data_IF_833400771011
#
_entry.id   IF_833400771011
#
_cell.length_a   1.000
_cell.length_b   1.000
_cell.length_c   1.000
_cell.angle_alpha   90.00
_cell.angle_beta   90.00
_cell.angle_gamma   90.00
#
_symmetry.space_group_name_H-M   'P 1'
#
loop_
_entity.id
_entity.type
_entity.pdbx_description
1 polymer ?
#
# COMPACT_ATOMS: atom_id res chain seq x y z
N UNK A 1 -86.31 52.83 45.94
CA UNK A 1 -86.42 50.94 46.59
C UNK A 1 -85.75 50.28 45.60
N UNK A 2 -85.89 50.29 44.33
CA UNK A 2 -85.23 49.61 42.99
C UNK A 2 -83.61 49.48 42.97
N UNK A 3 -83.14 50.88 42.66
CA UNK A 3 -81.80 51.01 42.45
C UNK A 3 -81.27 50.61 43.85
N UNK A 4 -81.77 50.97 45.31
CA UNK A 4 -80.86 50.46 46.70
C UNK A 4 -81.09 48.79 46.38
N UNK A 5 -82.75 47.73 46.46
CA UNK A 5 -82.19 46.70 45.78
C UNK A 5 -80.84 46.02 44.54
N UNK A 6 -80.89 47.11 43.58
CA UNK A 6 -80.04 46.54 42.44
C UNK A 6 -78.16 46.56 43.06
N UNK A 7 -78.46 47.65 44.04
CA UNK A 7 -76.64 48.06 44.49
C UNK A 7 -76.29 47.05 45.64
N UNK A 8 -77.35 46.32 46.11
CA UNK A 8 -77.08 45.80 47.43
C UNK A 8 -76.89 43.96 46.63
N UNK A 9 -77.43 43.86 45.51
CA UNK A 9 -77.45 42.33 45.07
C UNK A 9 -75.57 42.65 44.01
N UNK A 10 -75.65 43.77 43.60
CA UNK A 10 -74.38 44.11 43.16
C UNK A 10 -73.17 43.86 44.38
N UNK A 11 -73.56 44.08 45.16
CA UNK A 11 -72.40 44.12 46.64
C UNK A 11 -72.05 42.87 46.98
N UNK A 12 -73.68 41.80 47.10
CA UNK A 12 -73.61 40.29 47.17
C UNK A 12 -72.89 39.79 46.52
N UNK A 13 -73.05 40.20 44.94
CA UNK A 13 -72.18 39.06 43.93
C UNK A 13 -70.30 39.62 43.78
N UNK A 14 -70.45 40.73 44.37
CA UNK A 14 -68.95 40.79 44.55
C UNK A 14 -68.40 40.27 45.82
N UNK A 15 -69.44 40.27 46.67
CA UNK A 15 -68.34 39.59 47.79
C UNK A 15 -68.50 38.29 47.55
N UNK A 16 -69.23 37.57 46.99
CA UNK A 16 -69.23 36.01 46.75
C UNK A 16 -68.24 35.69 45.72
N UNK A 17 -68.08 36.75 44.58
CA UNK A 17 -66.90 36.63 43.46
C UNK A 17 -65.29 36.60 44.34
N UNK A 18 -65.38 37.33 45.22
CA UNK A 18 -64.30 37.64 45.96
C UNK A 18 -64.25 36.30 47.14
N UNK A 19 -64.97 36.04 47.55
CA UNK A 19 -65.49 34.30 48.70
C UNK A 19 -64.74 33.39 47.81
N UNK A 20 -65.47 33.38 46.37
CA UNK A 20 -65.30 32.13 45.57
C UNK A 20 -63.61 31.95 44.94
N UNK A 21 -63.42 33.30 44.91
CA UNK A 21 -61.74 33.34 44.52
C UNK A 21 -60.55 32.99 45.72
N UNK A 22 -60.96 33.38 46.70
CA UNK A 22 -60.31 33.22 48.12
C UNK A 22 -60.26 31.79 48.60
N UNK A 23 -61.84 30.94 48.57
CA UNK A 23 -61.78 29.45 48.58
C UNK A 23 -60.95 28.87 47.39
N UNK A 24 -60.80 29.51 46.11
CA UNK A 24 -60.03 28.47 44.76
C UNK A 24 -58.49 28.55 45.32
N UNK A 25 -58.52 29.79 45.71
CA UNK A 25 -56.52 29.96 46.18
C UNK A 25 -56.35 29.47 47.45
N UNK A 26 -57.46 28.88 48.00
CA UNK A 26 -56.98 28.07 49.89
C UNK A 26 -56.73 26.68 49.22
N UNK A 27 -57.90 26.58 48.14
CA UNK A 27 -57.48 25.18 48.16
C UNK A 27 -56.67 24.44 47.41
N UNK A 28 -56.07 25.41 46.24
CA UNK A 28 -54.96 25.18 45.35
C UNK A 28 -53.71 25.38 46.14
N UNK A 29 -53.67 26.48 47.38
CA UNK A 29 -52.60 26.07 48.13
C UNK A 29 -52.32 24.81 48.96
N UNK A 30 -53.49 24.26 49.45
CA UNK A 30 -53.86 22.66 49.74
C UNK A 30 -53.57 21.63 49.08
N UNK A 31 -53.88 21.88 47.92
CA UNK A 31 -53.20 20.54 46.64
C UNK A 31 -52.29 20.98 46.74
N UNK A 32 -51.64 22.11 46.34
CA UNK A 32 -49.79 22.02 46.19
C UNK A 32 -48.87 21.65 47.32
N UNK A 33 -49.36 21.68 48.60
CA UNK A 33 -48.51 21.31 49.93
C UNK A 33 -48.72 19.77 49.88
N UNK A 34 -49.89 19.15 49.44
CA UNK A 34 -50.18 17.73 49.87
C UNK A 34 -49.53 17.19 48.34
N UNK A 35 -49.22 17.83 47.57
CA UNK A 35 -48.64 17.05 46.66
C UNK A 35 -47.10 17.50 46.96
N UNK A 36 -46.67 17.86 47.51
CA UNK A 36 -44.76 18.70 47.42
C UNK A 36 -44.85 17.22 48.52
N UNK A 37 -45.86 17.45 49.79
CA UNK A 37 -45.48 16.29 50.75
C UNK A 37 -45.60 14.68 50.37
N UNK A 38 -46.54 14.44 49.41
CA UNK A 38 -46.26 13.45 49.12
C UNK A 38 -44.87 12.79 48.01
N UNK A 39 -44.96 14.06 47.03
CA UNK A 39 -43.44 13.98 46.43
C UNK A 39 -42.09 13.74 47.20
N UNK A 40 -42.02 14.76 48.10
CA UNK A 40 -40.94 14.35 49.39
C UNK A 40 -40.87 13.11 50.30
N UNK A 41 -42.07 12.40 50.55
CA UNK A 41 -42.05 11.02 50.93
C UNK A 41 -41.69 9.82 49.86
N UNK A 42 -41.75 10.13 48.44
CA UNK A 42 -41.57 9.73 47.69
C UNK A 42 -40.03 9.49 46.70
N UNK A 43 -39.50 10.59 47.82
CA UNK A 43 -38.30 11.43 46.66
C UNK A 43 -37.10 10.38 46.99
N UNK A 44 -36.85 9.47 47.60
CA UNK A 44 -35.49 8.85 47.98
C UNK A 44 -36.29 7.64 46.72
N UNK A 45 -37.11 7.21 46.67
CA UNK A 45 -37.53 5.48 45.58
C UNK A 45 -37.42 6.18 44.46
N UNK A 46 -38.22 7.15 44.06
CA UNK A 46 -38.30 7.85 42.76
C UNK A 46 -36.67 8.25 42.24
N UNK A 47 -35.98 9.61 43.64
CA UNK A 47 -34.21 9.08 43.06
C UNK A 47 -33.37 7.73 42.78
N UNK A 48 -33.75 6.38 43.81
CA UNK A 48 -32.82 5.69 43.80
C UNK A 48 -33.52 4.72 41.90
N UNK A 49 -34.58 4.85 41.54
CA UNK A 49 -35.58 4.34 40.25
C UNK A 49 -34.83 4.92 38.96
N UNK A 50 -34.43 6.46 39.13
CA UNK A 50 -33.75 7.35 38.15
C UNK A 50 -32.65 6.12 38.21
N UNK A 51 -31.99 6.71 39.13
CA UNK A 51 -30.43 6.43 39.32
C UNK A 51 -30.49 4.52 39.03
N UNK A 52 -31.59 3.95 38.98
CA UNK A 52 -30.76 2.87 38.52
C UNK A 52 -31.81 2.50 36.73
N UNK A 53 -32.34 3.63 36.31
CA UNK A 53 -32.50 3.37 35.20
C UNK A 53 -31.12 3.87 34.29
N UNK A 54 -30.49 5.19 34.77
CA UNK A 54 -29.60 5.83 34.22
C UNK A 54 -27.81 5.09 34.35
N UNK A 55 -27.93 4.09 35.50
CA UNK A 55 -26.65 2.90 35.50
C UNK A 55 -26.87 1.89 34.36
N UNK A 56 -28.21 1.67 34.40
CA UNK A 56 -28.53 0.40 33.37
C UNK A 56 -28.53 0.71 31.75
N UNK A 57 -28.92 1.95 31.48
CA UNK A 57 -28.78 2.81 30.30
C UNK A 57 -27.15 3.23 30.11
N UNK A 58 -26.81 3.47 31.03
CA UNK A 58 -25.21 3.89 30.82
C UNK A 58 -23.93 2.61 30.74
N UNK A 59 -24.62 1.33 31.34
CA UNK A 59 -23.97 0.16 31.11
C UNK A 59 -24.62 -0.25 29.42
N UNK A 60 -25.54 -0.39 29.20
CA UNK A 60 -25.69 -0.67 27.43
C UNK A 60 -25.24 0.25 26.42
N UNK A 61 -24.93 1.39 27.10
CA UNK A 61 -24.42 1.87 26.09
C UNK A 61 -22.93 2.45 25.96
N UNK A 62 -21.65 2.03 27.14
CA UNK A 62 -21.02 1.54 27.40
C UNK A 62 -20.33 0.37 27.00
N UNK A 63 -21.25 -0.76 26.89
CA UNK A 63 -21.14 -2.34 26.44
C UNK A 63 -21.52 -1.95 24.77
N UNK A 64 -21.99 -1.09 24.40
CA UNK A 64 -22.59 -0.86 22.74
C UNK A 64 -21.04 -0.26 22.11
N UNK A 65 -20.12 0.44 22.82
CA UNK A 65 -19.64 1.80 22.53
C UNK A 65 -18.37 0.30 22.91
N UNK A 66 -17.66 -0.12 23.46
CA UNK A 66 -16.36 -0.68 23.68
C UNK A 66 -16.95 -1.77 22.34
N UNK A 67 -17.79 -2.21 22.68
CA UNK A 67 -18.09 -3.47 21.28
C UNK A 67 -17.70 -2.78 19.85
N UNK A 68 -18.01 -1.54 19.11
CA UNK A 68 -18.04 -1.13 18.24
C UNK A 68 -16.55 -0.87 18.26
N UNK A 69 -15.77 0.52 19.51
CA UNK A 69 -14.12 -0.08 19.10
C UNK A 69 -13.80 -1.16 19.05
N UNK A 70 -14.08 -2.00 20.04
CA UNK A 70 -13.23 -3.55 19.34
C UNK A 70 -13.21 -4.05 17.84
N UNK A 71 -14.09 -3.89 17.46
CA UNK A 71 -14.31 -3.78 15.96
C UNK A 71 -13.95 -2.98 14.68
N UNK A 72 -14.00 -2.01 15.37
CA UNK A 72 -13.60 -1.52 14.63
C UNK A 72 -11.49 -1.15 14.15
N UNK A 73 -11.23 -1.81 15.63
CA UNK A 73 -9.48 -2.04 16.12
C UNK A 73 -9.17 -3.38 15.37
N UNK A 74 -9.93 -4.21 15.16
CA UNK A 74 -10.19 -5.65 14.39
C UNK A 74 -10.12 -5.24 12.88
N UNK A 75 -10.83 -4.13 12.30
CA UNK A 75 -11.34 -4.40 11.02
C UNK A 75 -9.67 -3.21 10.41
N UNK A 76 -9.09 -2.20 11.19
CA UNK A 76 -8.32 -1.57 11.28
C UNK A 76 -7.07 -2.33 10.97
N UNK A 77 -6.52 -3.11 12.18
CA UNK A 77 -5.30 -4.32 12.45
C UNK A 77 -5.73 -5.49 11.15
N UNK A 78 -7.02 -5.84 10.47
CA UNK A 78 -7.06 -6.70 9.23
C UNK A 78 -6.75 -5.52 7.86
N UNK A 79 -7.29 -4.49 7.99
CA UNK A 79 -6.76 -3.67 6.45
C UNK A 79 -5.88 -3.70 6.09
N UNK A 80 -4.67 -3.27 7.68
CA UNK A 80 -2.95 -3.18 8.17
C UNK A 80 -2.18 -4.46 7.40
N UNK A 81 -3.21 -5.93 7.99
CA UNK A 81 -2.44 -6.70 7.43
C UNK A 81 -2.18 -7.22 6.02
N UNK A 82 -3.80 -6.60 5.37
CA UNK A 82 -3.82 -7.28 3.83
C UNK A 82 -2.94 -5.94 3.20
N UNK A 83 -2.93 -4.65 3.28
CA UNK A 83 -2.04 -3.86 2.72
C UNK A 83 -0.50 -4.41 2.61
N UNK A 84 -0.11 -4.45 4.10
CA UNK A 84 1.51 -5.43 4.18
C UNK A 84 1.65 -6.31 3.15
N UNK A 85 0.21 -7.36 3.26
CA UNK A 85 0.77 -8.64 2.26
C UNK A 85 0.40 -7.86 0.79
N UNK A 86 -0.51 -7.16 0.20
CA UNK A 86 -0.17 -6.99 -0.40
C UNK A 86 1.08 -5.91 -1.11
N UNK A 87 1.94 -5.47 -0.43
CA UNK A 87 2.93 -4.66 -0.35
C UNK A 87 4.29 -5.83 -0.98
N UNK A 88 4.59 -6.98 0.43
CA UNK A 88 4.87 -8.17 0.10
C UNK A 88 4.83 -8.55 -0.74
N UNK A 89 3.50 -8.79 -1.75
CA UNK A 89 3.29 -9.44 -3.29
C UNK A 89 3.87 -8.69 -3.72
N UNK A 90 3.97 -7.20 -4.39
CA UNK A 90 4.35 -6.75 -5.43
C UNK A 90 6.03 -6.53 -4.65
N UNK A 91 6.55 -6.51 -3.93
CA UNK A 91 7.80 -6.69 -3.69
C UNK A 91 8.45 -7.50 -4.42
N UNK A 92 7.68 -9.08 -3.65
CA UNK A 92 8.36 -10.37 -4.56
C UNK A 92 8.02 -10.47 -6.67
N UNK A 93 6.96 -9.75 -6.81
CA UNK A 93 6.47 -9.41 -7.90
C UNK A 93 7.81 -8.67 -9.00
N UNK A 94 8.35 -7.40 -7.96
CA UNK A 94 9.30 -6.74 -8.54
C UNK A 94 10.50 -7.45 -8.67
N UNK A 95 10.89 -8.03 -7.39
CA UNK A 95 11.88 -9.01 -6.95
C UNK A 95 12.47 -9.40 -8.24
N UNK A 96 11.13 -10.58 -8.42
CA UNK A 96 11.25 -11.54 -9.71
C UNK A 96 11.58 -11.22 -11.39
N UNK A 97 11.20 -10.01 -11.50
CA UNK A 97 11.22 -9.23 -12.78
C UNK A 97 12.64 -8.34 -12.81
N UNK A 98 12.88 -8.20 -11.70
CA UNK A 98 14.44 -7.61 -11.67
C UNK A 98 15.76 -8.66 -11.49
N UNK A 99 14.95 -9.80 -11.03
CA UNK A 99 16.06 -11.43 -11.20
C UNK A 99 16.13 -11.72 -12.80
N UNK A 100 14.81 -12.04 -13.16
CA UNK A 100 14.89 -11.85 -14.84
C UNK A 100 15.06 -11.13 -15.76
N UNK A 101 15.07 -9.86 -15.57
CA UNK A 101 15.92 -8.83 -16.70
C UNK A 101 17.53 -8.73 -15.62
N UNK A 102 18.08 -9.02 -15.02
CA UNK A 102 19.37 -9.13 -14.38
C UNK A 102 20.02 -10.56 -15.42
N UNK A 103 19.05 -12.18 -15.41
CA UNK A 103 19.85 -12.95 -15.99
C UNK A 103 19.77 -12.42 -17.69
N UNK A 104 18.92 -11.91 -17.89
CA UNK A 104 19.01 -11.30 -19.82
C UNK A 104 19.92 -10.22 -19.65
N UNK A 105 20.25 -9.42 -19.17
CA UNK A 105 21.54 -8.85 -19.23
C UNK A 105 23.08 -9.44 -18.97
N UNK A 106 22.64 -10.67 -18.06
CA UNK A 106 24.22 -11.16 -17.89
C UNK A 106 24.41 -12.54 -19.32
N UNK A 107 23.06 -12.98 -19.88
CA UNK A 107 23.13 -13.77 -20.87
C UNK A 107 23.80 -13.17 -21.84
N UNK A 108 23.01 -11.84 -21.97
CA UNK A 108 23.42 -10.94 -23.11
C UNK A 108 25.17 -10.23 -22.90
N UNK A 109 25.58 -10.27 -22.03
CA UNK A 109 26.87 -9.90 -21.85
C UNK A 109 27.95 -11.15 -21.74
N UNK A 110 27.13 -12.16 -21.53
CA UNK A 110 28.09 -13.37 -21.45
C UNK A 110 28.32 -13.98 -23.13
N UNK A 111 27.39 -13.59 -24.08
CA UNK A 111 27.81 -14.21 -25.59
C UNK A 111 28.16 -13.07 -25.99
N UNK A 112 28.44 -11.68 -25.65
CA UNK A 112 29.22 -10.62 -26.29
C UNK A 112 30.69 -11.12 -26.03
N UNK A 113 31.26 -11.50 -24.61
CA UNK A 113 32.09 -11.77 -24.56
C UNK A 113 32.60 -13.00 -25.48
N UNK A 114 31.36 -14.13 -25.22
CA UNK A 114 32.16 -15.19 -26.12
C UNK A 114 32.37 -15.26 -27.52
N UNK A 115 31.92 -13.90 -28.35
CA UNK A 115 31.84 -13.71 -29.72
C UNK A 115 32.72 -12.37 -29.55
N UNK A 116 33.30 -11.34 -28.97
CA UNK A 116 34.72 -10.85 -28.61
C UNK A 116 36.01 -12.40 -28.69
N UNK A 117 35.78 -12.75 -27.43
CA UNK A 117 37.01 -14.12 -27.70
C UNK A 117 36.90 -15.13 -29.12
N UNK A 118 36.12 -15.40 -29.95
CA UNK A 118 36.09 -15.63 -31.06
C UNK A 118 36.63 -15.16 -32.21
N UNK A 119 36.25 -13.39 -32.08
CA UNK A 119 36.92 -12.65 -33.04
C UNK A 119 38.13 -12.73 -33.03
N UNK A 120 39.08 -12.79 -31.67
CA UNK A 120 40.24 -12.76 -31.17
C UNK A 120 41.16 -13.73 -31.68
N UNK A 121 40.33 -14.86 -31.30
CA UNK A 121 41.06 -16.32 -32.04
C UNK A 121 41.20 -16.51 -33.57
N UNK A 122 40.02 -15.90 -33.85
CA UNK A 122 39.96 -15.62 -35.87
C UNK A 122 41.38 -15.28 -36.01
N UNK A 123 41.23 -13.84 -35.39
CA UNK A 123 42.48 -12.78 -35.72
C UNK A 123 44.32 -13.34 -35.55
N UNK A 124 43.70 -14.08 -34.25
CA UNK A 124 45.43 -14.66 -34.32
C UNK A 124 45.49 -15.60 -35.16
N UNK A 125 44.61 -16.73 -35.27
CA UNK A 125 44.32 -17.90 -36.46
C UNK A 125 45.12 -17.07 -38.14
N UNK A 126 44.34 -16.39 -38.18
CA UNK A 126 44.87 -15.57 -39.49
C UNK A 126 46.35 -14.90 -39.42
N UNK A 127 46.83 -13.84 -38.31
CA UNK A 127 48.23 -13.86 -38.17
C UNK A 127 49.04 -15.07 -37.84
N UNK A 128 48.71 -16.38 -37.34
CA UNK A 128 49.91 -17.77 -37.60
C UNK A 128 49.72 -18.15 -39.09
N UNK A 129 48.68 -18.17 -39.72
CA UNK A 129 48.33 -18.61 -41.21
C UNK A 129 49.42 -17.56 -42.38
N UNK A 130 49.51 -16.38 -41.89
CA UNK A 130 50.12 -15.25 -42.23
C UNK A 130 51.26 -15.31 -42.58
N UNK A 131 52.03 -16.02 -41.18
CA UNK A 131 53.58 -15.64 -40.74
C UNK A 131 53.95 -17.22 -41.11
N UNK A 132 53.30 -18.25 -41.53
CA UNK A 132 53.38 -19.76 -42.00
C UNK A 132 53.75 -19.27 -43.61
N UNK A 133 53.02 -18.55 -44.39
CA UNK A 133 53.02 -18.25 -45.55
C UNK A 133 54.12 -17.45 -46.37
N UNK A 134 54.24 -16.51 -45.33
CA UNK A 134 55.54 -15.45 -45.05
C UNK A 134 56.81 -16.44 -45.08
N UNK A 135 57.11 -17.10 -44.06
CA UNK A 135 57.76 -18.40 -43.89
C UNK A 135 58.21 -19.48 -45.08
N UNK A 136 57.05 -20.10 -45.80
CA UNK A 136 56.80 -20.81 -46.87
C UNK A 136 58.00 -19.73 -47.86
N UNK A 137 57.42 -18.47 -48.27
CA UNK A 137 57.39 -17.40 -49.23
C UNK A 137 59.27 -17.31 -49.05
N UNK A 138 59.49 -17.07 -47.84
CA UNK A 138 60.93 -17.15 -47.63
C UNK A 138 61.88 -18.08 -48.13
N UNK A 139 61.10 -19.23 -47.52
CA UNK A 139 61.98 -20.54 -47.52
C UNK A 139 62.19 -20.93 -49.48
N UNK A 140 61.34 -20.53 -50.42
CA UNK A 140 60.99 -20.70 -51.69
C UNK A 140 62.05 -19.83 -52.05
N UNK A 141 61.94 -18.60 -51.50
CA UNK A 141 62.77 -17.37 -52.26
C UNK A 141 63.78 -17.75 -52.52
N UNK A 142 64.40 -18.54 -51.48
CA UNK A 142 65.94 -18.70 -50.83
C UNK A 142 66.54 -19.99 -51.67
N UNK A 143 65.03 -20.66 -51.84
CA UNK A 143 65.66 -21.99 -52.62
C UNK A 143 65.68 -21.90 -54.22
N UNK A 144 65.24 -20.88 -54.97
CA UNK A 144 64.96 -20.07 -55.92
C UNK A 144 66.48 -19.70 -56.22
N UNK A 145 66.97 -19.03 -54.71
CA UNK A 145 67.60 -18.12 -55.43
C UNK A 145 69.26 -18.96 -55.17
N UNK A 146 69.33 -20.29 -54.74
CA UNK A 146 70.41 -20.81 -54.24
C UNK A 146 70.53 -21.46 -56.04
N UNK A 147 69.28 -22.02 -56.62
CA UNK A 147 69.25 -22.60 -57.84
C UNK A 147 69.90 -21.43 -59.09
N UNK A 148 69.32 -20.66 -59.00
CA UNK A 148 69.71 -18.97 -59.48
C UNK A 148 71.22 -18.44 -59.66
N UNK A 149 71.87 -18.76 -57.96
CA UNK A 149 73.33 -18.57 -58.11
C UNK A 149 74.44 -19.71 -57.99
N UNK A 150 73.42 -21.35 -58.38
CA UNK A 150 73.97 -22.47 -58.41
C UNK A 150 75.06 -22.69 -57.13
N UNK A 151 74.72 -22.31 -56.25
CA UNK A 151 75.21 -22.30 -55.00
C UNK A 151 74.91 -24.15 -54.44
N UNK A 152 75.52 -25.14 -54.34
CA UNK A 152 75.46 -26.10 -53.80
C UNK A 152 75.06 -26.92 -55.09
N UNK A 153 75.62 -26.81 -56.22
CA UNK A 153 75.41 -27.62 -57.58
C UNK A 153 74.07 -27.98 -57.64
N UNK A 154 72.77 -26.61 -57.10
CA UNK A 154 71.06 -27.29 -57.06
C UNK A 154 70.56 -26.94 -58.65
N UNK A 155 71.21 -26.47 -59.60
CA UNK A 155 70.81 -26.39 -61.28
C UNK A 155 70.90 -27.38 -61.58
N UNK A 156 69.54 -27.83 -62.17
CA UNK A 156 70.15 -28.90 -62.86
C UNK A 156 70.54 -28.78 -64.74
N UNK A 157 71.11 -29.76 -64.61
CA UNK A 157 72.22 -29.68 -66.16
C UNK A 157 71.30 -29.79 -67.12
N UNK A 158 71.16 -28.87 -67.71
CA UNK A 158 70.21 -28.42 -69.13
C UNK A 158 71.13 -29.50 -70.39
N UNK A 159 70.76 -30.88 -70.51
CA UNK A 159 70.90 -31.50 -71.67
C UNK A 159 70.15 -31.55 -72.70
N UNK A 160 70.44 -30.30 -73.52
CA UNK A 160 70.29 -30.09 -75.19
C UNK A 160 70.93 -31.20 -76.35
N UNK A 161 69.93 -31.99 -76.51
CA UNK A 161 70.03 -32.77 -78.08
C UNK A 161 70.03 -31.86 -78.89
N UNK A 162 71.17 -31.27 -79.39
CA UNK A 162 71.69 -30.67 -80.67
C UNK A 162 71.53 -31.80 -81.49
N UNK A 163 70.60 -31.96 -82.06
CA UNK A 163 70.36 -32.92 -83.53
C UNK A 163 70.26 -31.96 -84.36
N UNK A 164 71.84 -31.93 -84.82
CA UNK A 164 72.46 -31.27 -85.92
C UNK A 164 72.70 -32.12 -87.10
N UNK A 165 72.00 -32.18 -88.30
CA UNK A 165 71.99 -33.16 -89.05
C UNK A 165 71.72 -34.90 -89.43
#
# INVERSE_FOLDING_TARGET
AELERQRLKRQKELEEKLIEEEVARRVEELVAKRVEEELERRKDEIEAEVRRRVEEAKKIMEKQMLEELERQREAELEAQKKKEEEEKLKRKELEEIMAENNKKIEEAQKKLAEEQLKLVEEQRRMLEEKQRMEEEDRKRKKREQEVILNKKNARPKLSFSLGGK
#
